data_IF_144156007362
#
_entry.id   IF_144156007362
#
_cell.length_a   1.000
_cell.length_b   1.000
_cell.length_c   1.000
_cell.angle_alpha   90.00
_cell.angle_beta   90.00
_cell.angle_gamma   90.00
#
_symmetry.space_group_name_H-M   'P 1'
#
loop_
_entity.id
_entity.type
_entity.pdbx_description
1 polymer ?
#
# COMPACT_ATOMS: atom_id res chain seq x y z
N UNK A 1 -3.83 -3.81 43.61
CA UNK A 1 -4.71 -3.23 44.08
C UNK A 1 -5.84 -2.57 43.50
N UNK A 2 -7.08 -2.90 44.59
CA UNK A 2 -8.75 -2.91 43.74
C UNK A 2 -8.72 -1.57 44.54
N UNK A 3 -9.51 -0.20 44.17
CA UNK A 3 -10.03 0.32 44.99
C UNK A 3 -11.59 0.93 44.36
N UNK A 4 -12.23 0.53 45.88
CA UNK A 4 -13.67 0.27 45.61
C UNK A 4 -14.27 1.75 45.73
N UNK A 5 -15.03 1.69 45.17
CA UNK A 5 -16.27 3.14 45.72
C UNK A 5 -17.48 2.55 45.74
N UNK A 6 -17.85 2.44 46.92
CA UNK A 6 -19.27 2.66 47.83
C UNK A 6 -20.34 3.16 47.15
N UNK A 7 -21.12 2.46 47.52
CA UNK A 7 -22.67 2.47 47.05
C UNK A 7 -23.41 3.76 48.01
N UNK A 8 -24.46 4.22 47.99
CA UNK A 8 -25.52 4.94 48.79
C UNK A 8 -26.68 4.00 48.57
N UNK A 9 -27.42 3.54 48.92
CA UNK A 9 -28.54 3.78 49.36
C UNK A 9 -29.82 3.80 49.08
N UNK A 10 -30.60 2.87 49.13
CA UNK A 10 -32.37 2.91 49.08
C UNK A 10 -32.40 4.19 49.82
N UNK A 11 -34.10 5.02 49.47
CA UNK A 11 -35.35 4.10 50.02
C UNK A 11 -36.28 3.43 49.61
N UNK A 12 -36.39 2.76 50.60
CA UNK A 12 -37.66 1.90 50.76
C UNK A 12 -39.27 2.87 49.64
N UNK A 13 -39.64 2.30 49.37
CA UNK A 13 -41.49 2.70 49.12
C UNK A 13 -42.80 1.36 48.40
N UNK A 14 -42.30 0.53 49.05
CA UNK A 14 -43.27 -0.45 49.57
C UNK A 14 -44.24 0.05 50.31
N UNK A 15 -45.40 0.20 49.38
CA UNK A 15 -46.94 0.55 49.91
C UNK A 15 -48.05 1.20 48.83
N UNK A 16 -48.86 0.67 48.62
CA UNK A 16 -50.04 0.89 47.92
C UNK A 16 -50.75 -0.09 47.05
N UNK A 17 -51.03 -1.62 47.83
CA UNK A 17 -52.03 -1.87 47.70
C UNK A 17 -53.53 -1.76 48.33
N UNK A 18 -54.88 -1.52 47.44
CA UNK A 18 -55.64 -1.67 48.17
C UNK A 18 -56.50 -2.93 48.22
N UNK A 19 -55.85 -3.28 49.32
CA UNK A 19 -56.63 -4.56 49.57
C UNK A 19 -58.10 -4.38 49.62
N UNK A 20 -59.17 -4.65 49.09
CA UNK A 20 -60.52 -4.83 48.98
C UNK A 20 -60.82 -6.17 48.79
N UNK A 21 -60.90 -7.38 49.56
CA UNK A 21 -61.91 -8.14 49.62
C UNK A 21 -62.68 -7.63 50.81
N UNK A 22 -64.17 -8.34 50.68
CA UNK A 22 -64.92 -8.28 50.67
C UNK A 22 -66.27 -7.57 50.04
N UNK A 23 -67.68 -8.48 50.40
CA UNK A 23 -67.79 -9.80 50.33
C UNK A 23 -68.71 -10.07 49.33
N UNK A 24 -68.52 -11.24 49.12
CA UNK A 24 -69.77 -12.17 48.26
C UNK A 24 -71.26 -11.83 48.35
N UNK A 25 -71.89 -11.27 47.36
CA UNK A 25 -73.60 -11.05 47.60
C UNK A 25 -74.08 -11.05 45.91
N UNK A 26 -74.71 -12.00 45.47
CA UNK A 26 -76.05 -12.13 44.41
C UNK A 26 -76.49 -10.83 44.07
N UNK A 27 -76.03 -10.21 43.03
CA UNK A 27 -77.32 -10.10 41.56
C UNK A 27 -77.27 -9.84 40.44
N UNK A 28 -77.43 -10.31 39.54
CA UNK A 28 -77.78 -10.49 38.00
C UNK A 28 -76.88 -10.59 36.82
N UNK A 29 -77.73 -11.72 36.19
CA UNK A 29 -77.14 -11.58 34.73
C UNK A 29 -76.85 -10.58 33.88
N UNK A 30 -75.48 -9.82 33.84
CA UNK A 30 -75.51 -8.85 33.02
C UNK A 30 -74.54 -9.27 31.43
N UNK A 31 -75.66 -9.71 30.93
CA UNK A 31 -75.50 -9.86 29.33
C UNK A 31 -74.34 -8.69 28.70
N UNK A 32 -73.48 -8.86 28.86
CA UNK A 32 -71.97 -7.52 28.57
C UNK A 32 -72.29 -7.82 27.03
N UNK A 33 -72.56 -6.31 26.26
CA UNK A 33 -72.96 -6.80 24.93
C UNK A 33 -71.73 -6.98 24.38
N UNK A 34 -71.15 -8.13 23.52
CA UNK A 34 -70.14 -8.12 22.18
C UNK A 34 -70.01 -6.96 21.58
N UNK A 35 -69.49 -5.69 21.82
CA UNK A 35 -69.25 -4.67 20.86
C UNK A 35 -68.63 -5.63 20.16
N UNK A 36 -68.47 -5.80 18.55
CA UNK A 36 -67.34 -5.91 17.86
C UNK A 36 -66.51 -4.92 17.57
N UNK A 37 -65.18 -5.19 17.69
CA UNK A 37 -63.69 -4.38 17.57
C UNK A 37 -64.11 -3.31 16.34
N UNK A 38 -64.13 -2.25 17.00
CA UNK A 38 -64.30 -1.22 15.56
C UNK A 38 -62.85 -1.58 14.90
N UNK A 39 -63.43 -1.66 13.62
CA UNK A 39 -62.87 -1.59 12.09
C UNK A 39 -61.65 -0.25 12.50
N UNK A 40 -60.64 -0.68 12.21
CA UNK A 40 -59.32 -0.42 12.37
C UNK A 40 -57.90 -0.51 13.39
N UNK A 41 -57.60 -1.73 13.36
CA UNK A 41 -56.59 -2.26 14.05
C UNK A 41 -55.51 -2.24 13.13
N UNK A 42 -54.22 -1.17 12.73
CA UNK A 42 -53.37 -1.64 11.73
C UNK A 42 -52.57 -2.78 12.03
N UNK A 43 -52.88 -4.01 11.00
CA UNK A 43 -52.15 -5.26 11.24
C UNK A 43 -50.69 -4.94 11.96
N UNK A 44 -50.75 -5.36 13.10
CA UNK A 44 -49.72 -5.82 13.80
C UNK A 44 -48.94 -7.12 13.04
N UNK A 45 -47.67 -6.44 12.64
CA UNK A 45 -47.04 -7.02 11.80
C UNK A 45 -47.16 -8.47 13.17
N UNK A 46 -47.51 -9.10 12.67
CA UNK A 46 -47.30 -10.72 14.00
C UNK A 46 -45.81 -10.81 14.04
N UNK A 47 -45.28 -11.05 15.55
CA UNK A 47 -43.93 -11.06 15.71
C UNK A 47 -43.26 -12.57 15.01
N UNK A 48 -43.97 -13.29 14.54
CA UNK A 48 -42.96 -14.16 13.83
C UNK A 48 -42.74 -13.28 12.07
N UNK A 49 -43.35 -12.20 11.86
CA UNK A 49 -43.13 -12.04 10.79
C UNK A 49 -42.40 -10.98 10.76
N UNK A 50 -41.88 -10.27 11.86
CA UNK A 50 -40.87 -9.13 12.31
C UNK A 50 -39.78 -10.39 12.22
N UNK A 51 -39.88 -11.08 13.04
CA UNK A 51 -38.27 -12.64 13.47
C UNK A 51 -37.82 -12.97 11.66
N UNK A 52 -39.01 -13.36 10.87
CA UNK A 52 -38.27 -14.05 9.47
C UNK A 52 -37.41 -12.71 8.79
N UNK A 53 -37.68 -11.18 8.95
CA UNK A 53 -37.34 -10.32 8.06
C UNK A 53 -35.82 -10.22 8.51
N UNK A 54 -35.92 -10.05 10.29
CA UNK A 54 -34.41 -10.04 10.88
C UNK A 54 -33.62 -10.90 10.44
N UNK A 55 -34.18 -12.18 10.32
CA UNK A 55 -33.32 -13.25 9.62
C UNK A 55 -32.67 -13.35 8.36
N UNK A 56 -33.44 -13.16 7.93
CA UNK A 56 -33.53 -12.92 6.19
C UNK A 56 -32.31 -11.35 6.18
N UNK A 57 -32.06 -10.56 6.74
CA UNK A 57 -31.09 -9.04 6.75
C UNK A 57 -30.00 -10.23 7.36
N UNK A 58 -30.11 -10.27 8.11
CA UNK A 58 -28.71 -11.28 9.42
C UNK A 58 -27.91 -11.83 8.04
N UNK A 59 -29.03 -12.67 7.22
CA UNK A 59 -27.98 -13.94 5.88
C UNK A 59 -27.57 -12.95 5.21
N UNK A 60 -28.43 -12.09 4.74
CA UNK A 60 -27.84 -10.96 3.57
C UNK A 60 -26.69 -10.36 3.98
N UNK A 61 -26.37 -9.85 5.56
CA UNK A 61 -25.25 -9.04 6.03
C UNK A 61 -24.29 -10.43 6.40
N UNK A 62 -24.17 -11.44 6.48
CA UNK A 62 -23.32 -12.41 6.87
C UNK A 62 -22.92 -12.88 5.26
N UNK A 63 -23.65 -12.74 4.28
CA UNK A 63 -23.45 -13.21 2.82
C UNK A 63 -22.61 -12.00 2.21
N UNK A 64 -22.92 -11.12 2.64
CA UNK A 64 -22.05 -9.45 2.04
C UNK A 64 -20.70 -9.58 2.81
N UNK A 65 -20.66 -9.86 4.06
CA UNK A 65 -19.35 -10.16 4.80
C UNK A 65 -18.33 -11.08 4.15
N UNK A 66 -19.25 -12.47 4.25
CA UNK A 66 -18.45 -13.58 2.99
C UNK A 66 -18.07 -13.19 1.52
N UNK A 67 -18.45 -12.42 0.99
CA UNK A 67 -17.86 -12.02 -0.05
C UNK A 67 -17.18 -11.24 -0.30
N UNK A 68 -17.10 -10.12 0.44
CA UNK A 68 -16.26 -9.36 1.05
C UNK A 68 -15.05 -9.72 1.06
N UNK A 69 -14.79 -11.18 2.02
CA UNK A 69 -13.53 -11.32 2.69
C UNK A 69 -13.20 -12.50 1.48
N UNK A 70 -13.91 -12.58 0.41
CA UNK A 70 -13.23 -13.60 -0.70
C UNK A 70 -12.69 -12.85 -1.49
N UNK A 71 -13.17 -11.40 -2.09
CA UNK A 71 -12.44 -10.41 -2.60
C UNK A 71 -11.30 -10.15 -1.61
N UNK A 72 -11.41 -9.85 -1.00
CA UNK A 72 -10.05 -9.21 -0.33
C UNK A 72 -8.88 -10.51 -0.17
N UNK A 73 -9.27 -12.08 -0.36
CA UNK A 73 -8.92 -13.06 -0.26
C UNK A 73 -8.13 -12.96 -1.98
N UNK A 74 -8.97 -12.78 -2.95
CA UNK A 74 -8.73 -12.82 -4.69
C UNK A 74 -7.97 -11.45 -4.84
N UNK A 75 -8.00 -10.68 -4.13
CA UNK A 75 -6.94 -9.46 -4.08
C UNK A 75 -5.91 -9.39 -2.78
N UNK A 76 -5.29 -10.40 -3.18
CA UNK A 76 -3.69 -10.33 -2.36
C UNK A 76 -3.00 -9.26 -2.27
N UNK A 77 -3.43 -8.23 -2.31
CA UNK A 77 -3.26 -6.43 -2.47
C UNK A 77 -1.85 -6.75 -1.73
N UNK A 78 -1.54 -7.36 -0.30
CA UNK A 78 0.04 -7.66 0.39
C UNK A 78 1.47 -7.81 -0.48
N UNK A 79 0.79 -9.28 -1.44
CA UNK A 79 1.77 -9.64 -2.11
C UNK A 79 1.59 -8.77 -3.00
N UNK A 80 0.69 -8.10 -4.21
CA UNK A 80 1.05 -7.36 -5.15
C UNK A 80 2.35 -6.15 -4.73
N UNK A 81 1.56 -5.89 -3.31
CA UNK A 81 2.73 -4.64 -2.85
C UNK A 81 4.26 -4.79 -2.83
N UNK A 82 4.25 -6.53 -1.97
CA UNK A 82 5.83 -6.83 -2.04
C UNK A 82 6.16 -7.04 -3.19
N UNK A 83 5.47 -7.48 -4.30
CA UNK A 83 5.86 -7.57 -5.61
C UNK A 83 6.20 -6.07 -6.46
N UNK A 84 5.71 -5.29 -6.49
CA UNK A 84 5.77 -4.13 -6.75
C UNK A 84 7.20 -3.06 -5.97
N UNK A 85 7.22 -3.55 -4.99
CA UNK A 85 8.42 -3.15 -3.98
C UNK A 85 10.07 -3.84 -4.47
N UNK A 86 9.79 -5.29 -4.82
CA UNK A 86 10.89 -6.04 -5.11
C UNK A 86 11.29 -5.33 -6.72
N UNK A 87 10.07 -5.10 -7.25
CA UNK A 87 10.80 -4.53 -9.05
C UNK A 87 10.88 -3.09 -8.93
N UNK A 88 10.60 -2.35 -7.88
CA UNK A 88 11.32 -0.96 -7.43
C UNK A 88 12.75 -1.39 -7.47
N UNK A 89 13.26 -2.23 -6.01
CA UNK A 89 14.52 -2.32 -5.95
C UNK A 89 15.10 -3.09 -7.31
N UNK A 90 15.01 -3.73 -8.12
CA UNK A 90 15.57 -4.21 -9.21
C UNK A 90 15.81 -3.01 -9.95
N UNK A 91 14.85 -2.01 -10.30
CA UNK A 91 15.09 -1.25 -10.93
C UNK A 91 16.47 -0.64 -10.91
N UNK A 92 16.35 0.50 -9.21
CA UNK A 92 16.92 1.22 -9.47
C UNK A 92 18.60 0.23 -8.33
N UNK A 93 18.70 -0.50 -8.85
CA UNK A 93 20.17 -1.42 -8.51
C UNK A 93 20.40 -1.52 -10.03
N UNK A 94 19.98 -1.52 -11.21
CA UNK A 94 19.73 -1.96 -12.42
C UNK A 94 20.31 0.10 -12.70
N UNK A 95 19.65 0.90 -12.53
CA UNK A 95 19.91 1.98 -12.51
C UNK A 95 21.36 2.07 -12.04
N UNK A 96 21.62 2.15 -10.70
CA UNK A 96 23.18 2.24 -10.16
C UNK A 96 24.08 1.52 -11.01
N UNK A 97 24.28 0.42 -10.93
CA UNK A 97 25.49 -0.77 -12.18
C UNK A 97 25.32 0.44 -13.20
N UNK A 98 24.21 0.60 -13.79
CA UNK A 98 24.41 1.54 -14.89
C UNK A 98 24.99 2.36 -14.95
N UNK A 99 25.37 3.54 -14.18
CA UNK A 99 25.59 4.85 -13.71
C UNK A 99 27.14 3.80 -13.72
N UNK A 100 27.51 3.41 -12.54
CA UNK A 100 28.92 2.94 -12.20
C UNK A 100 29.55 2.42 -13.62
N UNK A 101 28.99 1.49 -14.52
CA UNK A 101 29.66 1.11 -15.39
C UNK A 101 29.59 2.54 -16.87
N UNK A 102 28.65 3.35 -17.07
CA UNK A 102 28.85 4.44 -17.86
C UNK A 102 30.20 5.51 -17.40
N UNK A 103 30.75 5.80 -15.61
CA UNK A 103 31.30 6.62 -15.19
C UNK A 103 32.63 5.59 -15.46
N UNK A 104 32.59 4.48 -15.18
CA UNK A 104 33.73 3.77 -15.57
C UNK A 104 34.46 3.43 -16.78
N UNK A 105 33.77 3.35 -17.78
CA UNK A 105 33.81 3.34 -19.57
C UNK A 105 33.80 4.91 -19.88
N UNK A 106 33.47 5.54 -19.22
CA UNK A 106 33.67 7.00 -19.92
C UNK A 106 35.13 7.51 -19.34
N UNK A 107 35.46 7.17 -18.06
CA UNK A 107 36.95 7.01 -17.81
C UNK A 107 38.16 6.56 -18.43
N UNK A 108 37.69 5.43 -18.97
CA UNK A 108 38.74 4.67 -20.15
C UNK A 108 38.72 5.51 -21.15
N UNK A 109 37.41 5.16 -21.88
CA UNK A 109 37.40 6.32 -23.20
C UNK A 109 38.26 7.65 -23.02
N UNK A 110 38.41 8.24 -22.18
CA UNK A 110 38.97 9.28 -22.02
C UNK A 110 40.89 9.16 -21.78
N UNK A 111 40.93 7.79 -21.62
CA UNK A 111 42.15 7.70 -21.27
C UNK A 111 42.91 7.08 -22.21
N UNK A 112 42.10 6.30 -23.37
CA UNK A 112 42.64 5.19 -24.35
C UNK A 112 42.78 6.55 -25.38
N UNK A 113 42.00 7.61 -25.41
CA UNK A 113 42.00 8.74 -26.49
C UNK A 113 43.48 9.64 -25.66
N UNK A 114 43.67 10.03 -24.83
CA UNK A 114 45.24 10.53 -24.05
C UNK A 114 46.35 9.47 -24.41
N UNK A 115 46.50 8.49 -24.49
CA UNK A 115 47.56 7.32 -24.85
C UNK A 115 47.23 7.51 -26.61
N UNK A 116 46.55 7.37 -27.07
CA UNK A 116 46.37 7.26 -28.67
C UNK A 116 47.24 8.59 -29.44
N UNK A 117 46.72 9.95 -28.54
CA UNK A 117 47.24 11.15 -29.20
C UNK A 117 48.74 11.67 -28.84
N UNK A 118 49.32 11.19 -27.53
CA UNK A 118 50.37 11.46 -26.90
C UNK A 118 51.13 10.36 -27.92
N UNK A 119 50.83 8.66 -28.27
CA UNK A 119 51.84 7.74 -28.77
C UNK A 119 51.86 8.63 -30.40
N UNK A 120 51.02 9.33 -31.23
CA UNK A 120 51.32 9.93 -32.41
C UNK A 120 52.14 11.32 -32.20
N UNK A 121 51.96 12.05 -30.91
CA UNK A 121 52.94 13.18 -31.69
C UNK A 121 54.53 12.90 -30.81
N UNK A 122 54.40 11.78 -30.25
CA UNK A 122 56.22 11.30 -30.08
C UNK A 122 56.60 10.34 -31.23
N UNK A 123 55.71 9.86 -31.93
CA UNK A 123 56.18 9.26 -33.37
C UNK A 123 56.55 10.64 -34.22
N UNK A 124 55.59 11.70 -34.46
CA UNK A 124 56.19 13.13 -34.92
C UNK A 124 56.98 14.05 -34.59
N UNK A 125 57.21 13.76 -33.34
CA UNK A 125 58.59 14.59 -32.66
C UNK A 125 60.05 13.50 -33.04
N UNK A 126 59.87 12.25 -33.01
CA UNK A 126 60.96 11.36 -33.31
C UNK A 126 61.41 11.47 -34.47
N UNK A 127 60.02 11.62 -35.36
CA UNK A 127 60.72 11.85 -36.98
C UNK A 127 61.25 13.27 -37.28
N UNK A 128 61.03 14.14 -36.38
CA UNK A 128 61.04 15.65 -36.70
C UNK A 128 62.55 15.67 -36.59
N UNK A 129 62.99 15.25 -35.09
CA UNK A 129 64.16 15.05 -34.48
C UNK A 129 65.06 14.30 -35.66
N UNK A 130 64.65 13.00 -36.07
CA UNK A 130 65.70 11.87 -36.93
C UNK A 130 65.96 12.77 -38.25
N UNK A 131 64.85 13.73 -38.64
CA UNK A 131 65.42 14.60 -39.83
C UNK A 131 66.01 15.98 -39.93
N UNK A 132 66.28 16.28 -38.33
CA UNK A 132 67.28 17.57 -38.18
C UNK A 132 68.98 16.96 -37.78
N UNK A 133 68.39 15.94 -37.14
CA UNK A 133 70.00 14.92 -37.41
C UNK A 133 70.40 14.60 -38.71
N UNK A 134 69.96 14.15 -39.89
CA UNK A 134 70.03 13.87 -41.06
C UNK A 134 70.33 15.39 -41.84
N UNK A 135 69.71 16.29 -41.89
CA UNK A 135 70.07 17.43 -42.05
C UNK A 135 71.30 18.30 -41.71
N UNK A 136 71.76 17.98 -40.12
CA UNK A 136 73.02 18.22 -40.13
C UNK A 136 74.41 17.40 -40.29
N UNK A 137 74.00 16.27 -40.45
CA UNK A 137 74.93 14.95 -41.21
C UNK A 137 75.41 15.58 -42.26
N UNK A 138 73.89 16.09 -43.23
CA UNK A 138 74.19 16.50 -44.74
C UNK A 138 75.25 17.69 -44.84
N UNK A 139 74.65 18.51 -43.75
CA UNK A 139 75.60 20.09 -44.14
C UNK A 139 77.28 19.63 -43.84
N UNK A 140 77.38 18.25 -42.78
CA UNK A 140 79.08 17.93 -42.38
C UNK A 140 79.54 17.90 -43.55
N UNK A 141 78.87 16.80 -44.22
CA UNK A 141 79.17 16.63 -45.95
C UNK A 141 80.03 17.21 -46.46
N UNK A 142 81.44 17.10 -46.80
CA UNK A 142 82.17 18.00 -47.74
C UNK A 142 81.33 17.81 -49.12
N UNK A 143 81.76 18.89 -49.71
CA UNK A 143 81.22 18.53 -51.39
C UNK A 143 82.77 18.43 -52.03
N UNK A 144 82.80 17.00 -52.29
CA UNK A 144 84.23 16.53 -53.23
C UNK A 144 84.67 17.88 -53.95
N UNK A 145 86.27 18.79 -53.55
CA UNK A 145 86.65 19.24 -54.29
C UNK A 145 86.65 19.13 -56.25
N UNK A 146 86.15 19.59 -56.83
CA UNK A 146 86.64 19.52 -58.11
C UNK A 146 87.70 19.27 -58.78
N UNK A 147 88.45 18.19 -59.02
CA UNK A 147 89.46 18.07 -60.02
C UNK A 147 89.82 18.57 -61.19
N UNK A 148 90.48 19.86 -61.10
CA UNK A 148 90.82 20.66 -62.79
C UNK A 148 91.47 19.56 -63.38
#
# INVERSE_FOLDING_TARGET
MKAYHIRPSSPNQSSYFPNFLGPLSLRGPWNRPSFPPPYGAPAQSTPKTFLKRIVILLETVEQEIAKFKDCNSLLDINSLFTEAKIYHNKLVNIRKEMLVLHERTTKLKKRALKLQQQKQRDALEKEQQHEKELERERQLTAKPAKRT
#
